data_IF_607177900947
#
_entry.id   IF_607177900947
#
_cell.length_a   1.000
_cell.length_b   1.000
_cell.length_c   1.000
_cell.angle_alpha   90.00
_cell.angle_beta   90.00
_cell.angle_gamma   90.00
#
_symmetry.space_group_name_H-M   'P 1'
#
loop_
_entity.id
_entity.type
_entity.pdbx_description
1 polymer ?
#
# COMPACT_ATOMS: atom_id res chain seq x y z
N UNK A 1 -70.75 37.27 -21.57
CA UNK A 1 -69.83 37.67 -20.73
C UNK A 1 -69.26 36.34 -20.13
N UNK A 2 -69.19 34.75 -19.92
CA UNK A 2 -69.19 34.63 -19.13
C UNK A 2 -67.72 33.34 -19.81
N UNK A 3 -67.33 33.37 -21.05
CA UNK A 3 -66.71 32.51 -21.58
C UNK A 3 -64.94 33.23 -21.48
N UNK A 4 -64.76 34.53 -21.37
CA UNK A 4 -63.41 34.76 -20.95
C UNK A 4 -63.19 35.01 -19.64
N UNK A 5 -64.63 34.83 -18.47
CA UNK A 5 -64.31 34.63 -17.00
C UNK A 5 -63.26 33.39 -16.56
N UNK A 6 -64.13 32.50 -17.56
CA UNK A 6 -63.11 31.14 -17.25
C UNK A 6 -61.95 30.83 -17.68
N UNK A 7 -61.62 31.39 -18.85
CA UNK A 7 -60.72 31.62 -19.71
C UNK A 7 -59.50 32.04 -18.59
N UNK A 8 -59.67 33.06 -17.79
CA UNK A 8 -58.92 33.45 -16.74
C UNK A 8 -58.26 32.95 -15.52
N UNK A 9 -59.54 32.51 -15.27
CA UNK A 9 -59.31 31.49 -13.58
C UNK A 9 -58.56 30.14 -13.99
N UNK A 10 -59.22 29.77 -15.60
CA UNK A 10 -57.84 28.23 -15.50
C UNK A 10 -56.39 28.41 -16.11
N UNK A 11 -56.46 29.86 -17.00
CA UNK A 11 -54.99 30.42 -16.77
C UNK A 11 -54.17 31.02 -15.52
N UNK A 12 -55.26 31.15 -14.61
CA UNK A 12 -54.22 31.69 -13.51
C UNK A 12 -54.06 30.48 -12.61
N UNK A 13 -55.34 29.40 -12.59
CA UNK A 13 -54.78 27.77 -11.96
C UNK A 13 -53.48 27.43 -12.41
N UNK A 14 -53.16 27.16 -13.73
CA UNK A 14 -52.35 26.43 -14.05
C UNK A 14 -50.89 26.98 -13.92
N UNK A 15 -50.96 28.44 -13.76
CA UNK A 15 -49.64 29.49 -13.10
C UNK A 15 -49.20 29.17 -11.91
N UNK A 16 -50.63 28.96 -11.05
CA UNK A 16 -50.04 28.16 -9.78
C UNK A 16 -49.84 27.13 -9.54
N UNK A 17 -50.00 25.98 -10.27
CA UNK A 17 -49.94 24.81 -9.83
C UNK A 17 -48.73 24.27 -10.63
N UNK A 18 -47.25 25.16 -11.50
CA UNK A 18 -46.69 25.50 -11.94
C UNK A 18 -45.54 25.06 -10.97
N UNK A 19 -45.55 25.14 -9.80
CA UNK A 19 -44.41 25.56 -9.08
C UNK A 19 -43.72 23.76 -8.27
N UNK A 20 -44.40 22.79 -8.73
CA UNK A 20 -44.21 21.33 -7.70
C UNK A 20 -43.51 20.79 -8.87
N UNK A 21 -42.63 21.26 -9.95
CA UNK A 21 -41.21 20.33 -10.55
C UNK A 21 -40.36 20.45 -9.22
N UNK A 22 -40.64 19.38 -8.44
CA UNK A 22 -39.76 18.95 -7.61
C UNK A 22 -38.33 18.35 -8.44
N UNK A 23 -37.34 19.46 -8.37
CA UNK A 23 -35.85 18.91 -9.00
C UNK A 23 -35.92 17.58 -8.32
N UNK A 24 -35.95 16.65 -8.93
CA UNK A 24 -35.38 15.29 -8.80
C UNK A 24 -33.60 15.31 -8.60
N UNK A 25 -33.17 15.69 -7.10
CA UNK A 25 -31.64 15.51 -7.32
C UNK A 25 -31.49 14.20 -7.53
N UNK A 26 -31.14 13.87 -9.14
CA UNK A 26 -30.40 12.63 -9.41
C UNK A 26 -28.91 13.07 -9.26
N UNK A 27 -28.58 13.14 -8.05
CA UNK A 27 -27.22 13.05 -7.54
C UNK A 27 -26.62 12.98 -5.92
N UNK A 28 -28.11 12.58 -4.71
CA UNK A 28 -27.23 12.60 -3.44
C UNK A 28 -27.12 10.35 -3.43
N UNK A 29 -26.26 10.35 -3.14
CA UNK A 29 -25.34 9.12 -2.60
C UNK A 29 -23.95 9.44 -2.59
N UNK A 30 -23.70 8.62 -1.93
CA UNK A 30 -21.68 8.22 -1.02
C UNK A 30 -21.53 7.37 -1.80
N UNK A 31 -20.74 7.73 -2.97
CA UNK A 31 -20.01 5.96 -3.92
C UNK A 31 -18.55 6.07 -2.74
N UNK A 32 -18.69 4.74 -2.31
CA UNK A 32 -17.91 4.40 -1.43
C UNK A 32 -17.22 3.16 -2.18
N UNK A 33 -15.65 3.48 -2.84
CA UNK A 33 -14.92 2.66 -3.36
C UNK A 33 -14.35 1.58 -1.99
N UNK A 34 -14.21 0.86 -2.02
CA UNK A 34 -13.47 -0.02 -1.27
C UNK A 34 -12.69 -1.47 -1.74
N UNK A 35 -11.39 -1.06 -1.49
CA UNK A 35 -10.69 -1.69 -2.38
C UNK A 35 -9.33 -1.58 -1.65
N UNK A 36 -8.80 -2.89 -2.14
CA UNK A 36 -7.02 -3.01 -1.27
C UNK A 36 -6.08 -3.08 -2.59
N UNK A 37 -4.81 -2.60 -2.35
CA UNK A 37 -3.87 -3.06 -3.67
C UNK A 37 -3.25 -3.76 -2.70
N UNK A 38 -3.40 -5.42 -3.33
CA UNK A 38 -2.41 -6.31 -2.57
C UNK A 38 -0.89 -6.56 -3.88
N UNK A 39 0.00 -6.00 -3.12
CA UNK A 39 1.07 -6.07 -3.96
C UNK A 39 2.12 -7.10 -3.74
N UNK A 40 2.23 -7.80 -4.35
CA UNK A 40 3.08 -9.32 -4.40
C UNK A 40 4.41 -8.57 -3.52
N UNK A 41 4.59 -9.64 -2.72
CA UNK A 41 6.03 -9.63 -1.57
C UNK A 41 7.23 -9.79 -2.96
N UNK A 42 7.69 -9.23 -1.67
CA UNK A 42 9.76 -9.72 -2.81
C UNK A 42 10.08 -11.14 -2.68
N UNK A 43 10.51 -11.45 -3.75
CA UNK A 43 11.07 -12.89 -4.02
C UNK A 43 12.59 -12.52 -2.58
N UNK A 44 12.90 -13.60 -1.85
CA UNK A 44 13.93 -13.54 -1.08
C UNK A 44 15.16 -14.45 -1.55
N UNK A 45 16.39 -14.48 -1.44
CA UNK A 45 17.42 -15.34 -2.10
C UNK A 45 18.37 -15.53 -0.94
N UNK A 46 18.71 -16.23 0.53
CA UNK A 46 19.81 -16.19 0.82
C UNK A 46 20.80 -17.33 0.51
N UNK A 47 21.68 -17.55 -0.65
CA UNK A 47 22.26 -18.12 -1.18
C UNK A 47 23.47 -18.00 -0.13
N UNK A 48 23.31 -18.89 0.80
CA UNK A 48 24.46 -19.53 1.58
C UNK A 48 25.66 -18.46 2.37
N UNK A 49 26.16 -17.98 3.28
CA UNK A 49 26.71 -17.22 3.86
C UNK A 49 25.63 -15.76 4.67
N UNK A 50 26.53 -14.92 4.49
CA UNK A 50 26.03 -13.40 5.61
C UNK A 50 24.83 -12.76 4.38
N UNK A 51 24.96 -12.96 3.28
CA UNK A 51 23.95 -12.10 2.31
C UNK A 51 22.65 -12.70 1.60
N UNK A 52 21.94 -11.64 1.87
CA UNK A 52 20.10 -12.22 1.62
C UNK A 52 20.03 -10.65 0.31
N UNK A 53 19.52 -11.71 -0.72
CA UNK A 53 19.17 -10.54 -1.79
C UNK A 53 17.83 -10.48 -1.94
N UNK A 54 16.84 -9.54 -2.39
CA UNK A 54 15.21 -9.49 -2.70
C UNK A 54 15.37 -8.89 -4.24
N UNK A 55 14.41 -9.57 -4.73
CA UNK A 55 14.11 -9.13 -6.05
C UNK A 55 12.69 -9.48 -6.27
N UNK A 56 11.76 -8.72 -7.77
CA UNK A 56 10.82 -8.37 -8.08
C UNK A 56 10.22 -7.33 -6.86
N UNK A 57 10.59 -6.66 -5.92
CA UNK A 57 10.12 -5.70 -5.06
C UNK A 57 9.05 -5.11 -5.38
N UNK A 58 8.36 -4.49 -4.88
CA UNK A 58 7.19 -3.39 -5.15
C UNK A 58 8.13 -2.14 -4.61
N UNK A 59 7.64 -1.05 -5.66
CA UNK A 59 8.54 0.11 -5.07
C UNK A 59 7.94 0.30 -3.06
N UNK A 60 6.96 0.23 -2.96
CA UNK A 60 6.56 0.44 -1.70
C UNK A 60 7.16 -0.64 -0.63
N UNK A 61 8.05 -1.16 -0.93
CA UNK A 61 8.66 -2.61 0.10
C UNK A 61 10.30 -1.54 0.47
N UNK A 62 10.63 -0.72 -0.40
CA UNK A 62 11.95 -0.02 0.20
C UNK A 62 11.85 0.47 0.82
N UNK A 63 12.84 0.39 1.73
CA UNK A 63 13.08 1.19 3.51
C UNK A 63 12.52 0.70 4.25
N UNK A 64 12.09 -1.21 3.63
CA UNK A 64 11.14 -2.05 4.73
C UNK A 64 12.60 -2.19 6.21
N UNK A 65 11.63 -2.28 7.32
CA UNK A 65 12.35 -2.70 8.64
C UNK A 65 12.51 -4.06 8.62
N UNK A 66 13.95 -3.98 8.84
CA UNK A 66 13.65 -5.89 9.26
C UNK A 66 14.48 -6.24 10.62
N UNK A 67 13.83 -7.31 11.00
CA UNK A 67 14.44 -7.75 12.67
C UNK A 67 15.41 -9.08 12.19
N UNK A 68 16.20 -9.06 12.89
CA UNK A 68 16.97 -10.27 13.35
C UNK A 68 16.89 -11.06 14.24
N UNK A 69 16.69 -12.44 14.18
CA UNK A 69 16.63 -13.00 15.50
C UNK A 69 17.74 -14.63 15.65
N UNK A 70 18.29 -14.74 16.47
CA UNK A 70 19.18 -15.90 16.31
C UNK A 70 17.83 -17.33 16.90
N UNK A 71 18.28 -18.01 16.21
CA UNK A 71 17.71 -19.63 16.49
C UNK A 71 18.26 -20.10 17.19
N UNK A 72 19.52 -20.36 17.32
CA UNK A 72 20.39 -20.82 18.19
C UNK A 72 21.86 -20.04 18.40
N UNK A 73 21.74 -19.33 19.81
CA UNK A 73 23.01 -18.69 20.46
C UNK A 73 24.29 -19.30 19.72
N UNK A 74 24.84 -18.78 18.67
CA UNK A 74 26.73 -19.26 18.36
C UNK A 74 27.07 -17.91 19.53
N UNK A 75 27.67 -18.31 20.59
CA UNK A 75 28.19 -17.42 21.25
C UNK A 75 28.84 -16.44 21.37
N UNK A 76 29.32 -16.22 19.76
CA UNK A 76 30.26 -15.13 19.42
C UNK A 76 29.60 -13.86 19.08
N UNK A 77 28.30 -13.98 18.66
CA UNK A 77 27.93 -12.96 18.20
C UNK A 77 26.55 -12.08 18.48
N UNK A 78 26.63 -10.91 18.85
CA UNK A 78 26.25 -9.62 19.76
C UNK A 78 25.38 -8.80 18.56
N UNK A 79 24.35 -8.78 18.58
CA UNK A 79 23.38 -7.69 17.79
C UNK A 79 23.40 -7.89 16.33
N UNK A 80 23.60 -8.96 16.51
CA UNK A 80 23.22 -9.16 14.95
C UNK A 80 22.08 -8.04 13.83
N UNK A 81 22.74 -7.12 12.73
CA UNK A 81 21.76 -6.95 12.21
C UNK A 81 21.90 -6.84 10.52
N UNK A 82 20.68 -6.54 9.81
CA UNK A 82 21.25 -6.81 8.44
C UNK A 82 21.71 -4.91 8.31
N UNK A 83 22.63 -4.97 7.38
CA UNK A 83 23.08 -3.64 6.48
C UNK A 83 22.77 -3.37 5.31
N UNK A 84 22.28 -2.64 4.24
CA UNK A 84 21.96 -2.52 3.13
C UNK A 84 23.28 -2.08 2.62
N UNK A 85 23.43 -2.99 0.89
CA UNK A 85 24.70 -2.94 0.33
C UNK A 85 24.94 -2.49 -0.52
N UNK A 86 23.89 -2.64 -1.54
CA UNK A 86 23.50 -2.32 -2.36
C UNK A 86 22.07 -2.07 -2.87
N UNK A 87 21.26 -0.96 -3.72
CA UNK A 87 19.91 -0.94 -4.08
C UNK A 87 20.10 -0.22 -5.52
N UNK A 88 19.60 -1.27 -6.48
CA UNK A 88 19.54 -1.33 -8.00
C UNK A 88 18.20 -0.75 -8.26
N UNK A 89 17.20 -1.49 -7.65
CA UNK A 89 15.89 -0.73 -7.03
C UNK A 89 15.08 -1.63 -8.39
N UNK A 90 15.15 -1.67 -9.87
CA UNK A 90 14.69 -2.46 -10.52
C UNK A 90 15.89 -3.13 -11.53
N UNK A 91 17.17 -3.76 -10.39
CA UNK A 91 17.88 -4.33 -11.30
C UNK A 91 17.59 -5.75 -11.65
N UNK A 92 18.18 -6.18 -12.97
CA UNK A 92 18.63 -7.53 -13.30
C UNK A 92 19.00 -8.65 -12.59
N UNK A 93 20.12 -8.25 -11.91
CA UNK A 93 20.04 -9.34 -10.68
C UNK A 93 19.69 -9.54 -9.47
N UNK A 94 19.34 -8.12 -8.69
CA UNK A 94 18.76 -7.84 -7.19
C UNK A 94 18.02 -6.29 -7.37
N UNK A 95 16.86 -6.23 -6.91
CA UNK A 95 16.83 -4.84 -6.49
C UNK A 95 17.56 -4.43 -5.22
N UNK A 96 17.52 -5.10 -4.29
CA UNK A 96 18.15 -4.29 -3.02
C UNK A 96 19.06 -5.75 -2.48
N UNK A 97 20.04 -5.49 -2.43
CA UNK A 97 20.95 -6.79 -1.16
C UNK A 97 21.46 -5.81 -0.04
N UNK A 98 21.74 -7.28 0.99
CA UNK A 98 21.64 -6.80 2.46
C UNK A 98 22.65 -7.91 2.74
N UNK A 99 23.30 -7.15 3.92
CA UNK A 99 24.42 -8.34 4.45
C UNK A 99 24.31 -8.71 6.11
N UNK A 100 24.17 -9.49 6.43
CA UNK A 100 24.02 -9.82 7.57
C UNK A 100 25.19 -9.76 8.68
N UNK A 101 25.05 -8.70 9.46
CA UNK A 101 26.99 -8.21 10.18
C UNK A 101 26.48 -8.28 11.82
N UNK A 102 27.55 -8.49 12.28
CA UNK A 102 27.50 -7.65 13.57
C UNK A 102 27.57 -6.66 14.29
N UNK A 103 27.52 -5.70 15.53
CA UNK A 103 28.01 -4.49 16.15
C UNK A 103 28.52 -3.73 15.33
N UNK A 104 29.96 -4.62 15.05
CA UNK A 104 31.14 -3.36 14.27
C UNK A 104 30.95 -3.40 12.87
N UNK A 105 29.63 -4.03 12.29
CA UNK A 105 29.84 -3.91 10.43
C UNK A 105 30.71 -5.24 9.99
N UNK A 106 31.07 -6.49 11.10
CA UNK A 106 31.60 -7.40 10.72
C UNK A 106 31.26 -8.33 9.80
N UNK A 107 30.83 -9.23 8.60
CA UNK A 107 30.22 -9.81 8.10
C UNK A 107 29.97 -11.60 9.18
N UNK A 108 28.48 -11.66 9.42
CA UNK A 108 28.55 -13.26 10.13
C UNK A 108 28.33 -14.24 9.17
N UNK A 109 29.18 -15.14 9.14
CA UNK A 109 29.44 -15.95 8.10
C UNK A 109 28.98 -17.67 8.41
N UNK A 110 28.50 -17.25 9.80
CA UNK A 110 28.00 -18.89 10.40
C UNK A 110 26.52 -18.39 11.38
N UNK A 111 26.07 -19.60 11.47
CA UNK A 111 25.06 -19.53 12.63
C UNK A 111 23.38 -19.63 11.76
N UNK A 112 22.42 -19.74 12.85
CA UNK A 112 20.90 -19.83 11.95
C UNK A 112 20.54 -18.39 12.54
N UNK A 113 19.89 -17.93 11.45
CA UNK A 113 18.89 -16.53 12.08
C UNK A 113 17.60 -16.55 11.12
N UNK A 114 16.77 -15.72 11.76
CA UNK A 114 15.38 -15.53 11.03
C UNK A 114 16.00 -14.19 10.96
N UNK A 115 15.39 -13.78 9.37
CA UNK A 115 15.26 -12.36 9.31
C UNK A 115 13.84 -12.32 8.79
N UNK A 116 13.17 -11.00 9.60
CA UNK A 116 12.13 -10.84 9.51
C UNK A 116 11.93 -9.32 8.96
N UNK A 117 11.53 -9.41 7.50
CA UNK A 117 11.01 -7.92 6.89
C UNK A 117 9.16 -7.92 6.65
N UNK A 118 9.24 -6.34 7.08
CA UNK A 118 8.60 -5.79 7.38
C UNK A 118 8.33 -4.14 6.69
N UNK A 119 7.38 -4.88 5.17
CA UNK A 119 6.99 -3.19 4.13
C UNK A 119 6.06 -2.38 4.78
N UNK A 120 5.75 -1.01 4.51
CA UNK A 120 5.32 -0.04 4.76
C UNK A 120 3.91 -0.56 4.14
#
# INVERSE_FOLDING_TARGET
MNVRRFAVVTGLLCLWASTCGAAQTVGQGTIRFTGAIVEPGCATNARSGSVMELRGCARVSRGSRFEVRHVAPVASVNAAHVQLVADSGEGRYYDQRYLLVDTAGKPIESGNYIITMTSP
#
